data_IF_182890718802
#
_entry.id   IF_182890718802
#
_cell.length_a   1.000
_cell.length_b   1.000
_cell.length_c   1.000
_cell.angle_alpha   90.00
_cell.angle_beta   90.00
_cell.angle_gamma   90.00
#
_symmetry.space_group_name_H-M   'P 1'
#
loop_
_entity.id
_entity.type
_entity.pdbx_description
1 polymer ?
#
# COMPACT_ATOMS: atom_id res chain seq x y z
N UNK A 1 -7.34 -20.24 -94.72
CA UNK A 1 -8.15 -20.80 -95.90
C UNK A 1 -8.78 -20.14 -96.57
N UNK A 2 -9.11 -19.64 -97.81
CA UNK A 2 -10.19 -17.96 -98.30
C UNK A 2 -10.84 -19.25 -98.61
N UNK A 3 -12.36 -18.94 -98.18
CA UNK A 3 -13.27 -19.29 -98.42
C UNK A 3 -13.93 -18.65 -99.66
N UNK A 4 -12.98 -18.13 -100.99
CA UNK A 4 -12.97 -18.21 -101.92
C UNK A 4 -12.50 -19.48 -102.89
N UNK A 5 -12.16 -20.51 -102.33
CA UNK A 5 -11.37 -21.54 -103.50
C UNK A 5 -12.92 -22.81 -102.93
N UNK A 6 -13.86 -22.35 -101.79
CA UNK A 6 -14.46 -23.49 -102.29
C UNK A 6 -15.82 -22.98 -102.99
N UNK A 7 -16.19 -21.90 -103.08
CA UNK A 7 -17.55 -21.22 -103.79
C UNK A 7 -17.67 -21.24 -105.58
N UNK A 8 -15.55 -20.82 -106.13
CA UNK A 8 -15.23 -21.31 -107.16
C UNK A 8 -15.26 -22.41 -107.58
N UNK A 9 -15.44 -23.74 -107.00
CA UNK A 9 -15.30 -25.51 -107.97
C UNK A 9 -16.68 -25.54 -108.29
N UNK A 10 -17.77 -25.51 -106.86
CA UNK A 10 -18.86 -26.16 -107.36
C UNK A 10 -19.83 -25.14 -108.50
N UNK A 11 -19.87 -24.56 -108.62
CA UNK A 11 -20.71 -23.42 -109.65
C UNK A 11 -20.25 -23.97 -110.91
N UNK A 12 -19.05 -23.98 -111.46
CA UNK A 12 -18.21 -23.80 -112.67
C UNK A 12 -18.78 -25.45 -113.43
N UNK A 13 -19.22 -26.32 -112.39
CA UNK A 13 -19.10 -27.19 -113.01
C UNK A 13 -21.20 -27.60 -113.78
N UNK A 14 -21.60 -26.81 -113.93
CA UNK A 14 -23.00 -26.18 -114.22
C UNK A 14 -23.11 -25.80 -115.59
N UNK A 15 -21.72 -24.97 -116.02
CA UNK A 15 -22.25 -24.11 -117.34
C UNK A 15 -22.31 -26.00 -118.34
N UNK A 16 -23.49 -26.23 -118.12
CA UNK A 16 -23.97 -26.77 -119.21
C UNK A 16 -23.42 -26.53 -120.49
N UNK A 17 -22.80 -27.77 -120.72
CA UNK A 17 -21.70 -27.86 -121.54
C UNK A 17 -23.03 -28.44 -123.63
N UNK A 18 -23.81 -27.92 -123.12
CA UNK A 18 -24.93 -28.05 -124.82
C UNK A 18 -24.76 -27.07 -125.48
N UNK A 19 -24.53 -26.50 -125.16
CA UNK A 19 -24.41 -24.99 -126.52
C UNK A 19 -23.45 -25.70 -127.77
N UNK A 20 -22.83 -26.73 -127.73
CA UNK A 20 -22.11 -27.26 -128.60
C UNK A 20 -23.09 -28.28 -130.03
N UNK A 21 -24.39 -28.44 -129.60
CA UNK A 21 -24.39 -29.46 -130.23
C UNK A 21 -25.92 -29.05 -130.59
N UNK A 22 -26.95 -28.32 -131.02
CA UNK A 22 -28.74 -27.21 -131.54
C UNK A 22 -28.07 -26.55 -132.58
N UNK A 23 -28.46 -26.96 -133.34
CA UNK A 23 -28.42 -25.83 -134.82
C UNK A 23 -29.91 -24.87 -134.75
N UNK A 24 -30.73 -25.33 -134.18
CA UNK A 24 -32.19 -24.69 -134.09
C UNK A 24 -32.03 -23.31 -133.31
N UNK A 25 -32.51 -22.11 -134.14
CA UNK A 25 -32.28 -20.98 -133.98
C UNK A 25 -33.19 -20.75 -132.61
N UNK A 26 -34.42 -21.06 -132.94
CA UNK A 26 -35.51 -20.68 -131.85
C UNK A 26 -35.10 -21.55 -130.61
N UNK A 27 -34.57 -22.55 -130.34
CA UNK A 27 -34.23 -23.60 -128.96
C UNK A 27 -33.27 -22.92 -128.28
N UNK A 28 -32.26 -22.28 -129.08
CA UNK A 28 -30.74 -21.42 -128.73
C UNK A 28 -31.80 -19.93 -127.99
N UNK A 29 -33.04 -19.50 -128.36
CA UNK A 29 -33.20 -17.93 -127.78
C UNK A 29 -33.69 -18.88 -126.79
N UNK A 30 -34.64 -20.00 -126.15
CA UNK A 30 -35.46 -20.02 -124.93
C UNK A 30 -34.45 -20.64 -124.54
N UNK A 31 -33.21 -21.46 -124.60
CA UNK A 31 -32.11 -21.64 -123.68
C UNK A 31 -31.94 -20.06 -123.11
N UNK A 32 -31.62 -19.53 -124.12
CA UNK A 32 -30.81 -18.15 -123.33
C UNK A 32 -31.95 -17.37 -122.26
N UNK A 33 -33.58 -17.40 -122.93
CA UNK A 33 -33.68 -16.75 -122.52
C UNK A 33 -34.34 -17.70 -120.45
N UNK A 34 -34.44 -18.99 -120.67
CA UNK A 34 -33.93 -19.91 -119.41
C UNK A 34 -32.83 -19.43 -118.49
N UNK A 35 -31.60 -19.31 -119.21
CA UNK A 35 -31.00 -19.15 -118.87
C UNK A 35 -30.56 -17.46 -118.04
N UNK A 36 -31.49 -16.59 -118.68
CA UNK A 36 -31.25 -15.10 -117.72
C UNK A 36 -32.07 -15.22 -116.73
N UNK A 37 -33.24 -16.04 -116.98
CA UNK A 37 -34.21 -16.62 -115.98
C UNK A 37 -33.43 -17.08 -114.44
N UNK A 38 -32.97 -18.16 -115.09
CA UNK A 38 -32.25 -18.58 -114.07
C UNK A 38 -30.77 -17.76 -113.00
N UNK A 39 -30.34 -17.16 -114.05
CA UNK A 39 -29.17 -16.24 -113.54
C UNK A 39 -30.43 -14.89 -112.60
N UNK A 40 -31.26 -14.40 -113.08
CA UNK A 40 -31.92 -13.36 -112.44
C UNK A 40 -32.87 -13.56 -110.97
N UNK A 41 -33.13 -15.18 -111.11
CA UNK A 41 -33.66 -15.74 -109.95
C UNK A 41 -32.04 -16.00 -108.97
N UNK A 42 -31.17 -16.08 -109.17
CA UNK A 42 -29.50 -16.47 -108.62
C UNK A 42 -29.22 -14.65 -108.41
N UNK A 43 -29.10 -14.29 -108.77
CA UNK A 43 -28.71 -13.15 -108.59
C UNK A 43 -29.91 -12.04 -107.87
N UNK A 44 -31.55 -12.28 -107.80
CA UNK A 44 -32.08 -11.94 -106.23
C UNK A 44 -32.32 -12.69 -105.05
N UNK A 45 -31.62 -14.00 -105.30
CA UNK A 45 -31.59 -14.82 -104.41
C UNK A 45 -29.66 -14.02 -103.28
N UNK A 46 -29.10 -14.15 -103.93
CA UNK A 46 -27.65 -13.58 -103.84
C UNK A 46 -27.75 -12.20 -103.62
N UNK A 47 -28.72 -11.72 -103.61
CA UNK A 47 -29.23 -10.15 -102.82
C UNK A 47 -30.05 -10.00 -101.96
N UNK A 48 -30.61 -11.13 -101.88
CA UNK A 48 -31.36 -11.62 -100.44
C UNK A 48 -30.80 -11.87 -99.22
N UNK A 49 -29.58 -12.57 -99.82
CA UNK A 49 -28.71 -12.93 -98.47
C UNK A 49 -27.89 -12.10 -98.23
N UNK A 50 -27.09 -11.53 -98.83
CA UNK A 50 -26.42 -10.52 -98.71
C UNK A 50 -26.77 -9.38 -97.93
N UNK A 51 -28.23 -8.82 -98.24
CA UNK A 51 -28.60 -7.79 -97.61
C UNK A 51 -29.12 -8.66 -95.92
N UNK A 52 -29.45 -9.92 -96.14
CA UNK A 52 -29.60 -10.77 -95.16
C UNK A 52 -28.75 -11.20 -93.78
N UNK A 53 -27.36 -10.73 -94.41
CA UNK A 53 -25.78 -11.32 -93.68
C UNK A 53 -25.42 -9.82 -93.48
N UNK A 54 -26.08 -8.46 -94.10
CA UNK A 54 -25.58 -7.33 -93.68
C UNK A 54 -26.63 -6.56 -92.56
N UNK A 55 -27.88 -7.27 -92.20
CA UNK A 55 -28.38 -6.98 -91.23
C UNK A 55 -28.97 -7.86 -90.30
N UNK A 56 -28.22 -9.04 -90.16
CA UNK A 56 -28.44 -10.08 -89.63
C UNK A 56 -27.52 -10.71 -88.79
N UNK A 57 -27.27 -10.16 -87.28
CA UNK A 57 -26.45 -10.89 -86.41
C UNK A 57 -24.39 -10.40 -86.91
N UNK A 58 -24.46 -8.99 -86.16
CA UNK A 58 -23.25 -8.62 -84.88
C UNK A 58 -23.46 -7.59 -84.74
N UNK A 59 -23.56 -6.56 -85.84
CA UNK A 59 -22.72 -4.95 -85.37
C UNK A 59 -23.93 -4.50 -84.36
N UNK A 60 -25.33 -4.12 -84.78
CA UNK A 60 -25.77 -3.26 -83.61
C UNK A 60 -26.19 -3.92 -82.37
N UNK A 61 -26.17 -5.44 -82.83
CA UNK A 61 -25.67 -5.71 -81.11
C UNK A 61 -24.48 -6.17 -80.28
N UNK A 62 -23.50 -6.34 -80.67
CA UNK A 62 -22.12 -5.64 -80.73
C UNK A 62 -21.78 -4.88 -80.13
N UNK A 63 -22.44 -3.04 -80.72
CA UNK A 63 -22.76 -2.10 -80.09
C UNK A 63 -23.20 -1.66 -78.87
N UNK A 64 -24.27 -2.61 -78.90
CA UNK A 64 -25.44 -2.23 -77.91
C UNK A 64 -24.19 -3.10 -76.85
N UNK A 65 -24.22 -3.84 -77.03
CA UNK A 65 -23.39 -5.28 -75.51
C UNK A 65 -22.31 -4.45 -75.23
N UNK A 66 -21.58 -3.75 -76.27
CA UNK A 66 -19.90 -2.92 -75.99
C UNK A 66 -20.15 -2.15 -75.13
N UNK A 67 -21.24 -0.93 -75.82
CA UNK A 67 -22.04 0.07 -74.97
C UNK A 67 -22.47 -0.43 -73.52
N UNK A 68 -22.78 -1.52 -73.46
CA UNK A 68 -23.34 -1.94 -71.97
C UNK A 68 -22.08 -2.18 -71.48
N UNK A 69 -20.90 -2.96 -71.46
CA UNK A 69 -19.49 -3.30 -71.57
C UNK A 69 -18.94 -1.90 -70.86
N UNK A 70 -18.77 -0.86 -71.46
CA UNK A 70 -18.41 -0.05 -71.30
C UNK A 70 -19.10 1.04 -70.21
N UNK A 71 -20.55 0.73 -70.04
CA UNK A 71 -21.07 1.40 -69.39
C UNK A 71 -20.54 0.40 -67.35
N UNK A 72 -21.01 -0.75 -67.65
CA UNK A 72 -20.97 -1.26 -66.65
C UNK A 72 -19.16 -1.39 -65.97
N UNK A 73 -18.45 -1.34 -66.81
CA UNK A 73 -16.86 -1.12 -66.60
C UNK A 73 -16.62 0.43 -65.87
N UNK A 74 -17.23 1.29 -66.64
CA UNK A 74 -17.34 2.33 -65.69
C UNK A 74 -17.80 2.80 -64.16
N UNK A 75 -18.88 1.78 -64.11
CA UNK A 75 -19.88 1.80 -62.63
C UNK A 75 -18.91 0.79 -61.96
N UNK A 76 -18.34 -0.09 -62.20
CA UNK A 76 -17.33 -0.78 -61.60
C UNK A 76 -16.30 -0.26 -60.90
N UNK A 77 -16.03 0.30 -61.97
CA UNK A 77 -14.28 1.49 -61.59
C UNK A 77 -15.28 2.13 -60.50
N UNK A 78 -15.82 3.00 -60.60
CA UNK A 78 -16.72 4.27 -59.57
C UNK A 78 -16.79 3.91 -58.18
N UNK A 79 -17.49 1.87 -58.52
CA UNK A 79 -17.89 1.67 -57.08
C UNK A 79 -16.50 0.87 -56.67
N UNK A 80 -15.67 0.76 -57.31
CA UNK A 80 -14.03 0.16 -56.65
C UNK A 80 -13.41 1.34 -56.29
N UNK A 81 -13.51 2.55 -56.74
CA UNK A 81 -12.63 3.45 -56.34
C UNK A 81 -13.81 3.97 -55.03
N UNK A 82 -15.19 4.02 -54.63
CA UNK A 82 -15.71 4.24 -53.41
C UNK A 82 -15.36 3.06 -52.38
N UNK A 83 -15.64 1.89 -52.56
CA UNK A 83 -14.79 1.19 -51.91
C UNK A 83 -13.41 1.39 -51.17
N UNK A 84 -12.44 1.63 -51.63
CA UNK A 84 -11.41 2.38 -51.76
C UNK A 84 -11.33 3.13 -50.52
N UNK A 85 -12.07 4.31 -51.31
CA UNK A 85 -12.07 5.54 -50.29
C UNK A 85 -12.67 5.37 -48.90
N UNK A 86 -13.97 4.41 -48.44
CA UNK A 86 -14.39 3.73 -47.14
C UNK A 86 -13.28 2.87 -46.36
N UNK A 87 -12.69 1.96 -47.56
CA UNK A 87 -11.56 1.29 -46.34
C UNK A 87 -10.51 2.09 -45.93
N UNK A 88 -10.37 3.14 -46.50
CA UNK A 88 -9.09 4.42 -46.52
C UNK A 88 -10.04 5.18 -45.01
N UNK A 89 -11.38 5.41 -45.01
CA UNK A 89 -12.12 5.83 -43.89
C UNK A 89 -12.35 5.29 -42.42
N UNK A 90 -12.37 3.69 -43.05
CA UNK A 90 -12.49 2.83 -42.11
C UNK A 90 -11.14 3.03 -41.38
N UNK A 91 -10.03 2.42 -42.13
CA UNK A 91 -8.66 2.33 -40.96
C UNK A 91 -8.46 3.53 -40.82
N UNK A 92 -8.59 5.50 -40.87
CA UNK A 92 -8.53 6.33 -40.21
C UNK A 92 -9.20 6.79 -38.62
N UNK A 93 -10.54 5.70 -39.01
CA UNK A 93 -11.41 6.23 -37.84
C UNK A 93 -10.57 4.39 -36.67
N UNK A 94 -10.33 3.41 -37.31
CA UNK A 94 -9.80 2.57 -36.73
C UNK A 94 -8.70 2.89 -35.65
N UNK A 95 -7.58 3.62 -36.41
CA UNK A 95 -5.81 4.18 -35.68
C UNK A 95 -6.55 5.40 -34.80
N UNK A 96 -7.43 6.75 -35.27
CA UNK A 96 -8.32 7.32 -34.04
C UNK A 96 -8.70 6.88 -32.95
N UNK A 97 -9.27 6.04 -32.83
CA UNK A 97 -9.69 5.10 -31.71
C UNK A 97 -9.05 4.46 -31.21
N UNK A 98 -7.66 3.87 -31.44
CA UNK A 98 -6.80 3.26 -30.94
C UNK A 98 -5.90 4.67 -30.25
N UNK A 99 -5.62 5.87 -30.81
CA UNK A 99 -5.57 6.87 -29.93
C UNK A 99 -6.01 7.79 -28.91
N UNK A 100 -7.29 7.10 -29.53
CA UNK A 100 -8.45 8.05 -28.01
C UNK A 100 -8.15 7.05 -26.88
N UNK A 101 -8.26 5.53 -27.03
CA UNK A 101 -7.83 4.94 -25.85
C UNK A 101 -6.37 4.37 -25.59
N UNK A 102 -5.36 5.11 -25.94
CA UNK A 102 -4.04 5.29 -25.25
C UNK A 102 -4.21 6.99 -24.45
N UNK A 103 -5.22 7.49 -24.74
CA UNK A 103 -5.77 9.06 -24.25
C UNK A 103 -6.21 8.88 -22.86
N UNK A 104 -7.21 8.01 -23.18
CA UNK A 104 -7.96 7.71 -21.84
C UNK A 104 -7.05 6.62 -20.96
N UNK A 105 -6.71 6.08 -21.29
CA UNK A 105 -5.18 4.91 -20.34
C UNK A 105 -4.46 5.88 -19.51
N UNK A 106 -3.88 7.01 -20.11
CA UNK A 106 -2.94 7.87 -19.65
C UNK A 106 -3.96 8.81 -18.93
N UNK A 107 -5.00 9.05 -19.07
CA UNK A 107 -5.25 9.89 -18.29
C UNK A 107 -6.14 9.23 -16.72
N UNK A 108 -6.54 7.91 -16.95
CA UNK A 108 -6.99 6.98 -15.96
C UNK A 108 -5.51 6.83 -15.08
N UNK A 109 -4.28 6.50 -15.86
CA UNK A 109 -3.34 6.19 -14.64
C UNK A 109 -3.01 7.71 -13.96
N UNK A 110 -3.13 8.50 -14.91
CA UNK A 110 -2.46 9.85 -13.89
C UNK A 110 -4.09 10.02 -12.76
N UNK A 111 -4.56 9.82 -13.22
CA UNK A 111 -6.06 9.97 -12.46
C UNK A 111 -5.85 8.92 -11.07
N UNK A 112 -5.25 7.83 -11.04
CA UNK A 112 -4.79 6.55 -10.25
C UNK A 112 -3.91 6.81 -9.36
N UNK A 113 -2.70 7.33 -9.96
CA UNK A 113 -2.15 7.83 -9.29
C UNK A 113 -2.10 9.36 -8.66
N UNK A 114 -2.95 10.12 -9.15
CA UNK A 114 -2.91 11.40 -8.14
C UNK A 114 -3.98 11.65 -7.35
N UNK A 115 -5.22 10.38 -7.42
CA UNK A 115 -5.75 9.70 -6.00
C UNK A 115 -5.39 9.03 -4.97
N UNK A 116 -4.19 8.29 -5.23
CA UNK A 116 -3.29 8.04 -4.36
C UNK A 116 -2.39 9.00 -3.68
N UNK A 117 -1.90 10.05 -4.30
CA UNK A 117 -0.97 11.50 -3.54
C UNK A 117 -1.69 12.04 -2.69
N UNK A 118 -2.99 12.52 -3.06
CA UNK A 118 -3.66 13.72 -3.22
C UNK A 118 -4.23 13.31 -1.32
N UNK A 119 -4.65 12.04 -1.11
CA UNK A 119 -5.26 11.27 0.40
C UNK A 119 -4.82 10.14 0.27
N UNK A 120 -3.26 9.79 0.50
CA UNK A 120 -2.85 9.01 1.33
C UNK A 120 -3.94 8.07 2.92
N UNK A 121 -5.00 7.42 2.43
CA UNK A 121 -5.39 6.90 3.23
C UNK A 121 -4.55 6.34 4.85
N UNK A 122 -5.21 6.87 5.82
CA UNK A 122 -3.69 6.51 6.96
C UNK A 122 -4.10 5.05 7.21
N UNK A 123 -2.95 4.89 7.58
CA UNK A 123 -2.80 3.26 7.83
C UNK A 123 -3.82 3.11 9.49
N UNK A 124 -4.61 2.76 9.15
CA UNK A 124 -5.66 2.77 10.42
C UNK A 124 -5.46 1.09 11.19
N UNK A 125 -4.77 0.79 10.58
CA UNK A 125 -4.39 -0.33 11.46
C UNK A 125 -3.17 0.02 12.52
N UNK A 126 -2.30 0.79 12.49
CA UNK A 126 -1.54 1.79 13.37
C UNK A 126 -2.79 2.70 14.68
N UNK A 127 -3.80 2.78 14.16
CA UNK A 127 -4.91 3.38 15.17
C UNK A 127 -5.36 2.66 17.02
N UNK A 128 -5.32 0.93 16.34
CA UNK A 128 -4.97 0.51 17.22
C UNK A 128 -3.98 0.75 18.09
N UNK A 129 -2.47 1.05 18.72
CA UNK A 129 -1.86 1.14 19.36
C UNK A 129 -2.05 2.52 20.30
N UNK A 130 -2.83 3.29 19.77
CA UNK A 130 -3.53 4.63 20.49
C UNK A 130 -4.32 4.92 21.08
N UNK A 131 -5.34 3.74 20.24
CA UNK A 131 -6.81 3.80 21.15
C UNK A 131 -6.73 3.07 22.38
N UNK A 132 -7.03 2.54 23.39
CA UNK A 132 -6.98 2.18 24.72
C UNK A 132 -8.63 1.36 24.72
N UNK A 133 -7.75 -0.12 24.78
CA UNK A 133 -8.71 -1.55 24.22
C UNK A 133 -8.48 -2.27 23.21
N UNK A 134 -7.20 -1.67 22.28
CA UNK A 134 -6.02 -2.20 21.66
C UNK A 134 -6.79 -2.43 20.20
N UNK A 135 -6.39 -3.20 19.83
CA UNK A 135 -6.93 -4.17 18.24
C UNK A 135 -7.96 -4.44 17.92
N UNK A 136 -9.11 -5.10 19.24
CA UNK A 136 -9.73 -5.47 19.88
C UNK A 136 -11.36 -4.21 19.12
N UNK A 137 -10.96 -3.46 20.43
CA UNK A 137 -12.02 -2.46 20.29
C UNK A 137 -12.14 -1.58 19.11
N UNK A 138 -10.54 -1.18 18.35
CA UNK A 138 -10.44 -0.81 17.26
C UNK A 138 -11.40 -1.80 15.69
N UNK A 139 -11.11 -2.47 15.95
CA UNK A 139 -12.07 -3.36 14.91
C UNK A 139 -13.89 -3.67 15.16
N UNK A 140 -14.46 -3.67 16.28
CA UNK A 140 -15.51 -2.64 16.76
C UNK A 140 -15.85 -1.91 16.16
N UNK A 141 -15.26 -0.07 16.53
CA UNK A 141 -15.62 0.87 16.18
C UNK A 141 -15.02 1.24 14.24
N UNK A 142 -14.03 0.18 14.17
CA UNK A 142 -13.87 0.55 12.82
C UNK A 142 -15.11 -0.46 11.87
N UNK A 143 -15.65 -1.37 12.15
CA UNK A 143 -16.49 -2.50 11.33
C UNK A 143 -17.82 -1.28 10.64
N UNK A 144 -17.62 -1.59 9.13
CA UNK A 144 -18.79 -1.23 8.21
C UNK A 144 -18.37 0.41 8.50
N UNK A 145 -17.15 1.16 9.06
CA UNK A 145 -17.52 2.56 8.78
C UNK A 145 -16.63 3.18 7.42
N UNK A 146 -16.72 4.00 7.06
CA UNK A 146 -16.18 4.71 5.89
C UNK A 146 -14.87 5.58 6.54
N UNK A 147 -14.13 5.73 5.35
CA UNK A 147 -12.35 6.54 6.06
C UNK A 147 -13.01 7.72 6.48
N UNK A 148 -13.74 8.15 6.57
CA UNK A 148 -14.23 9.81 6.91
C UNK A 148 -14.86 9.31 8.49
N UNK A 149 -15.51 8.76 8.18
CA UNK A 149 -16.54 8.24 9.47
C UNK A 149 -15.20 7.55 10.70
N UNK A 150 -14.44 6.85 9.90
CA UNK A 150 -13.49 6.29 10.99
C UNK A 150 -12.46 7.79 11.29
N UNK A 151 -12.37 8.90 10.77
CA UNK A 151 -11.67 9.49 11.13
C UNK A 151 -12.04 10.39 12.34
N UNK A 152 -13.45 10.56 12.28
CA UNK A 152 -14.76 11.42 13.29
C UNK A 152 -14.51 10.24 14.11
N UNK A 153 -14.31 8.56 14.18
CA UNK A 153 -14.68 7.89 15.63
C UNK A 153 -13.41 7.77 16.54
N UNK A 154 -12.34 8.04 15.21
CA UNK A 154 -11.29 8.58 15.89
C UNK A 154 -11.01 9.37 16.84
N UNK A 155 -11.86 10.55 16.59
CA UNK A 155 -11.52 12.16 16.96
C UNK A 155 -12.41 11.90 18.17
N UNK A 156 -13.55 11.43 18.49
CA UNK A 156 -14.21 10.84 19.51
C UNK A 156 -13.55 10.07 20.57
N UNK A 157 -13.25 8.98 20.43
CA UNK A 157 -12.06 8.44 20.82
C UNK A 157 -10.92 8.61 21.88
N UNK A 158 -10.07 10.02 21.21
CA UNK A 158 -8.94 10.77 21.29
C UNK A 158 -9.87 11.80 22.45
N UNK A 159 -11.02 12.25 22.51
CA UNK A 159 -11.80 13.23 22.89
C UNK A 159 -12.36 12.82 24.59
N UNK A 160 -13.03 11.64 24.01
CA UNK A 160 -13.90 10.88 25.06
C UNK A 160 -13.37 9.35 25.61
N UNK A 161 -11.77 8.85 25.05
CA UNK A 161 -11.52 7.67 25.24
C UNK A 161 -13.14 6.74 25.14
N UNK A 162 -12.62 5.51 26.36
CA UNK A 162 -13.41 4.36 26.80
C UNK A 162 -15.02 4.15 27.38
N UNK A 163 -15.40 5.71 26.83
CA UNK A 163 -17.11 5.89 27.20
C UNK A 163 -18.24 5.54 26.20
N UNK A 164 -18.47 4.41 26.48
CA UNK A 164 -20.43 4.06 26.28
C UNK A 164 -20.77 4.93 27.12
N UNK A 165 -21.68 5.93 25.89
CA UNK A 165 -22.98 6.45 26.22
C UNK A 165 -23.01 7.29 27.36
N UNK A 166 -22.55 7.89 28.17
CA UNK A 166 -22.76 9.07 28.72
C UNK A 166 -23.01 10.45 28.41
N UNK A 167 -23.98 11.24 28.37
CA UNK A 167 -23.98 12.39 27.59
C UNK A 167 -22.85 13.18 28.81
N UNK A 168 -22.86 14.65 27.81
CA UNK A 168 -22.28 15.38 28.01
C UNK A 168 -22.38 16.21 29.40
N UNK A 169 -22.01 15.81 30.39
CA UNK A 169 -22.12 16.31 31.40
C UNK A 169 -20.70 16.37 32.18
N UNK A 170 -20.33 17.21 32.28
CA UNK A 170 -19.30 17.59 33.45
C UNK A 170 -19.09 16.67 34.39
N UNK A 171 -18.19 15.76 34.91
CA UNK A 171 -17.93 15.09 36.26
C UNK A 171 -17.36 15.71 37.28
N UNK A 172 -17.85 15.47 38.23
CA UNK A 172 -17.23 16.42 38.98
C UNK A 172 -16.76 14.77 40.46
N UNK A 173 -15.61 14.91 41.43
CA UNK A 173 -15.21 14.38 42.25
C UNK A 173 -15.99 14.67 43.05
N UNK A 174 -16.08 14.23 44.40
CA UNK A 174 -16.72 14.22 45.97
C UNK A 174 -15.33 14.53 46.58
N UNK A 175 -14.99 15.29 47.29
CA UNK A 175 -14.26 15.71 48.03
C UNK A 175 -13.88 14.39 49.52
N UNK A 176 -13.47 13.52 49.85
CA UNK A 176 -13.04 12.63 50.69
C UNK A 176 -12.94 13.04 52.16
N UNK A 177 -12.55 14.46 52.49
CA UNK A 177 -12.37 14.91 53.48
C UNK A 177 -11.37 15.18 53.83
N UNK A 178 -10.49 16.17 55.26
CA UNK A 178 -9.27 16.65 55.82
C UNK A 178 -8.82 15.44 56.63
N UNK A 179 -9.26 14.08 57.20
CA UNK A 179 -9.03 13.75 57.62
C UNK A 179 -7.33 12.99 57.53
N UNK A 180 -6.71 12.74 58.82
CA UNK A 180 -5.76 12.13 59.04
C UNK A 180 -5.40 11.05 57.93
N UNK A 181 -6.36 9.63 58.32
CA UNK A 181 -6.32 8.52 57.51
C UNK A 181 -6.73 8.90 55.98
N UNK A 182 -6.82 9.78 55.77
CA UNK A 182 -6.81 10.35 54.35
C UNK A 182 -4.98 10.81 53.58
N UNK A 183 -5.04 9.92 52.44
CA UNK A 183 -3.51 10.53 51.99
C UNK A 183 -3.52 11.92 51.94
N UNK A 184 -1.82 12.60 52.19
CA UNK A 184 -2.15 13.65 52.21
C UNK A 184 -2.39 14.80 51.07
N UNK A 185 -2.24 14.29 49.57
CA UNK A 185 -2.66 14.81 48.60
C UNK A 185 -4.09 14.93 48.12
N UNK A 186 -4.66 14.30 48.94
CA UNK A 186 -5.92 14.59 48.50
C UNK A 186 -6.84 15.03 49.62
N UNK A 187 -6.81 15.50 50.78
CA UNK A 187 -7.12 16.09 52.03
C UNK A 187 -7.80 17.75 51.59
N UNK A 188 -9.15 17.65 51.63
CA UNK A 188 -10.07 18.56 51.29
C UNK A 188 -11.45 18.50 52.01
N UNK A 189 -11.40 19.58 52.27
CA UNK A 189 -13.08 19.81 52.87
C UNK A 189 -14.32 19.08 52.11
N UNK A 190 -15.05 18.38 52.37
CA UNK A 190 -16.56 17.44 51.76
C UNK A 190 -17.15 18.43 51.14
N UNK A 191 -17.24 19.73 51.34
CA UNK A 191 -18.30 20.92 50.48
C UNK A 191 -17.52 20.69 49.11
N UNK A 192 -16.46 20.47 48.73
CA UNK A 192 -16.00 21.23 47.30
C UNK A 192 -15.80 20.18 46.19
N UNK A 193 -16.07 20.11 45.08
CA UNK A 193 -16.27 19.76 44.25
C UNK A 193 -15.20 19.47 42.99
N UNK A 194 -14.47 18.62 42.59
CA UNK A 194 -13.43 18.15 42.35
C UNK A 194 -13.59 18.16 40.49
N UNK A 195 -12.65 18.63 39.95
CA UNK A 195 -13.16 18.26 38.71
C UNK A 195 -12.45 17.31 37.88
N UNK A 196 -13.56 16.24 37.12
CA UNK A 196 -12.71 15.03 36.85
C UNK A 196 -12.32 15.04 35.74
N UNK A 197 -10.65 14.91 35.44
CA UNK A 197 -10.49 15.18 33.93
C UNK A 197 -10.31 13.76 33.07
N UNK A 198 -10.20 12.46 33.58
CA UNK A 198 -10.80 11.55 33.49
C UNK A 198 -8.92 11.02 32.93
N UNK A 199 -8.02 11.25 34.03
CA UNK A 199 -6.54 10.76 33.34
C UNK A 199 -6.55 9.64 32.52
N UNK A 200 -5.85 9.20 31.20
CA UNK A 200 -5.59 8.37 30.86
C UNK A 200 -4.81 7.05 31.29
N UNK A 201 -4.40 6.45 30.67
CA UNK A 201 -3.57 5.29 31.32
C UNK A 201 -1.93 5.85 30.97
N UNK A 202 -1.51 6.22 29.53
CA UNK A 202 -0.36 6.53 29.40
C UNK A 202 0.26 7.82 29.93
N UNK A 203 -0.69 8.84 30.27
CA UNK A 203 -0.84 9.59 31.13
C UNK A 203 -0.50 10.12 32.45
N UNK A 204 -1.66 8.79 33.24
CA UNK A 204 -0.79 8.30 34.46
C UNK A 204 0.36 7.64 34.61
N UNK A 205 1.03 7.04 33.51
CA UNK A 205 2.38 6.43 33.54
C UNK A 205 3.46 7.40 33.50
N UNK A 206 3.30 8.34 32.64
CA UNK A 206 4.56 9.24 32.51
C UNK A 206 4.17 9.93 33.54
N UNK A 207 3.60 10.44 34.72
CA UNK A 207 3.08 11.14 35.80
C UNK A 207 3.74 10.28 36.95
N UNK A 208 3.75 9.08 36.80
CA UNK A 208 3.93 8.05 37.69
C UNK A 208 5.42 8.51 37.85
N UNK A 209 6.11 8.24 36.59
CA UNK A 209 7.31 8.05 36.42
C UNK A 209 8.29 9.27 36.59
N UNK A 210 7.34 10.14 36.86
CA UNK A 210 7.92 11.48 36.99
C UNK A 210 8.37 12.30 38.18
N UNK A 211 7.08 11.38 39.21
CA UNK A 211 7.05 11.51 40.18
C UNK A 211 8.42 10.37 40.88
N UNK A 212 8.66 9.32 40.13
CA UNK A 212 9.97 8.82 40.84
C UNK A 212 11.21 9.45 40.48
N UNK A 213 11.09 10.13 39.21
CA UNK A 213 12.42 10.83 38.79
C UNK A 213 13.13 11.46 40.09
N UNK A 214 11.42 12.51 39.88
CA UNK A 214 11.59 13.40 41.24
C UNK A 214 12.44 13.34 43.04
N UNK A 215 11.56 11.97 43.13
CA UNK A 215 12.17 11.71 44.16
C UNK A 215 13.36 10.93 44.67
N UNK A 216 13.81 10.39 43.07
CA UNK A 216 15.20 9.99 43.04
C UNK A 216 16.74 11.17 42.90
N UNK A 217 15.95 12.53 42.80
CA UNK A 217 16.85 13.78 42.45
C UNK A 217 17.20 14.28 44.14
N UNK A 218 15.82 14.56 44.75
CA UNK A 218 15.43 14.82 46.05
C UNK A 218 16.58 13.70 47.14
N UNK A 219 16.62 12.23 46.83
CA UNK A 219 17.14 11.97 47.70
C UNK A 219 18.68 12.02 47.27
N UNK A 220 18.98 12.62 46.03
CA UNK A 220 21.00 12.22 45.61
C UNK A 220 20.78 13.28 46.07
N UNK A 221 20.13 14.49 46.04
CA UNK A 221 20.65 15.87 46.70
C UNK A 221 20.83 16.03 48.18
N UNK A 222 19.70 15.23 48.55
CA UNK A 222 19.95 15.16 50.34
C UNK A 222 21.21 14.47 50.62
N UNK A 223 21.45 13.55 49.82
CA UNK A 223 23.01 12.71 49.68
C UNK A 223 24.43 13.49 49.54
N UNK A 224 24.10 14.24 48.64
CA UNK A 224 25.27 15.23 48.47
C UNK A 224 25.51 16.48 49.08
N UNK A 225 24.24 16.87 49.94
CA UNK A 225 24.39 17.87 50.81
C UNK A 225 24.82 16.90 52.27
N UNK A 226 24.54 16.56 52.51
CA UNK A 226 25.21 15.65 53.95
C UNK A 226 26.58 14.72 53.87
N UNK A 227 27.15 15.24 52.34
CA UNK A 227 28.52 14.77 52.29
C UNK A 227 29.47 16.18 52.27
N UNK A 228 28.78 16.99 51.85
CA UNK A 228 29.33 18.53 51.90
C UNK A 228 29.47 19.06 53.14
N UNK A 229 28.31 18.44 54.09
CA UNK A 229 28.28 18.92 55.33
C UNK A 229 29.56 18.40 56.50
N UNK A 230 29.88 16.93 55.72
CA UNK A 230 30.42 16.26 56.70
C UNK A 230 32.24 16.72 56.38
N UNK A 231 32.51 17.13 55.31
CA UNK A 231 33.65 17.92 54.74
C UNK A 231 34.03 19.33 55.27
N UNK A 232 33.06 19.91 56.22
CA UNK A 232 33.22 20.66 56.89
C UNK A 232 33.82 20.96 58.16
N UNK A 233 33.59 20.34 59.06
CA UNK A 233 34.09 19.76 60.29
C UNK A 233 35.50 18.65 60.38
N UNK A 234 36.10 18.72 59.71
CA UNK A 234 37.39 17.82 59.54
C UNK A 234 38.64 18.55 58.31
N UNK A 235 39.63 19.18 59.05
CA UNK A 235 40.70 19.78 58.05
C UNK A 235 41.29 18.83 57.80
N UNK A 236 42.18 19.07 56.32
CA UNK A 236 42.12 17.80 55.61
C UNK A 236 44.18 17.06 56.24
N UNK A 237 44.17 16.09 56.13
CA UNK A 237 45.40 15.46 55.69
C UNK A 237 45.08 14.01 54.18
N UNK A 238 45.72 14.24 53.59
CA UNK A 238 45.65 14.07 52.07
C UNK A 238 46.32 12.29 51.61
N UNK A 239 45.95 11.40 51.36
CA UNK A 239 45.45 10.27 50.86
C UNK A 239 44.70 9.33 50.25
N UNK A 240 44.33 9.30 49.10
CA UNK A 240 43.75 8.21 48.54
C UNK A 240 41.90 8.58 47.94
N UNK A 241 42.21 8.06 46.75
CA UNK A 241 40.77 7.79 46.19
C UNK A 241 39.77 7.43 46.36
N UNK A 242 38.61 8.05 46.06
CA UNK A 242 37.11 7.42 46.36
C UNK A 242 36.70 6.48 45.35
N UNK A 243 36.58 5.02 45.07
CA UNK A 243 35.72 4.36 44.42
C UNK A 243 35.21 3.29 45.43
N UNK A 244 33.94 3.18 45.47
CA UNK A 244 32.82 2.38 46.00
C UNK A 244 33.17 1.98 47.42
N UNK A 245 31.61 2.37 48.06
CA UNK A 245 30.82 0.72 48.73
C UNK A 245 29.53 1.70 49.21
N UNK A 246 28.30 1.26 48.59
CA UNK A 246 26.67 1.11 49.55
C UNK A 246 26.83 -0.41 50.08
N UNK A 247 27.32 -0.54 50.73
CA UNK A 247 27.12 -2.01 51.97
C UNK A 247 25.97 -1.22 53.31
N UNK A 248 25.35 -2.10 53.41
CA UNK A 248 24.31 -2.23 54.47
C UNK A 248 24.57 -1.84 55.97
N UNK A 249 24.16 -1.27 56.87
CA UNK A 249 24.12 -1.01 58.02
C UNK A 249 22.52 -0.71 58.26
N UNK A 250 22.27 -1.89 59.18
CA UNK A 250 21.43 -2.11 60.54
C UNK A 250 22.09 -2.80 61.58
N UNK A 251 22.11 -1.85 62.58
CA UNK A 251 22.29 -2.73 63.95
C UNK A 251 22.26 -1.53 65.03
N UNK A 252 21.03 -1.79 65.80
CA UNK A 252 20.50 -1.60 67.55
C UNK A 252 21.56 -0.75 68.19
N UNK A 253 21.15 0.52 69.09
CA UNK A 253 21.09 0.38 70.36
C UNK A 253 20.99 1.89 70.52
N UNK A 254 20.64 2.52 72.19
CA UNK A 254 19.78 3.14 72.02
C UNK A 254 20.31 4.47 72.63
N UNK A 255 19.16 5.86 73.02
CA UNK A 255 19.35 6.93 73.78
C UNK A 255 20.41 8.02 73.19
N UNK A 256 19.61 9.14 72.39
CA UNK A 256 19.81 10.41 72.42
C UNK A 256 19.05 11.02 71.58
N UNK A 257 18.02 11.44 73.16
CA UNK A 257 16.56 12.98 72.20
C UNK A 257 17.51 13.92 71.46
N UNK A 258 16.87 14.04 70.14
CA UNK A 258 16.79 15.50 70.01
C UNK A 258 16.86 15.37 68.32
N UNK A 259 16.60 14.63 67.50
CA UNK A 259 15.95 14.70 66.08
C UNK A 259 15.06 14.31 65.91
N UNK A 260 13.97 15.40 65.83
CA UNK A 260 12.77 14.96 65.05
C UNK A 260 12.21 15.28 64.15
N UNK A 261 12.93 15.48 62.77
CA UNK A 261 12.55 15.49 61.23
C UNK A 261 13.22 14.64 60.91
N UNK A 262 13.71 13.23 60.64
CA UNK A 262 14.21 12.28 60.18
C UNK A 262 12.97 11.28 59.81
N UNK A 263 11.93 11.11 60.08
CA UNK A 263 10.77 10.53 60.02
C UNK A 263 10.96 10.41 58.21
N UNK A 264 11.43 9.36 57.93
CA UNK A 264 11.02 8.74 56.08
C UNK A 264 9.83 9.12 55.80
N UNK A 265 9.59 10.09 54.95
CA UNK A 265 8.64 11.18 54.18
C UNK A 265 7.57 10.00 53.70
N UNK A 266 6.66 9.62 53.81
CA UNK A 266 5.61 8.47 53.45
C UNK A 266 5.66 8.67 51.49
N UNK A 267 5.41 7.93 50.62
CA UNK A 267 5.27 8.02 49.25
C UNK A 267 4.32 9.35 49.22
N UNK A 268 3.14 9.03 49.91
CA UNK A 268 2.09 10.16 50.00
C UNK A 268 2.28 11.41 50.00
N UNK A 269 3.19 11.60 50.90
CA UNK A 269 3.78 13.14 51.41
C UNK A 269 4.45 13.78 50.45
N UNK A 270 5.28 12.70 49.45
CA UNK A 270 6.36 13.58 48.82
C UNK A 270 4.95 13.44 47.18
N UNK A 271 4.42 12.82 47.11
CA UNK A 271 3.43 13.28 46.38
C UNK A 271 2.91 14.73 46.22
N UNK A 272 2.02 15.08 47.46
CA UNK A 272 1.39 16.00 48.22
C UNK A 272 2.60 17.54 48.00
N UNK A 273 3.68 17.39 47.95
CA UNK A 273 4.87 18.00 47.58
C UNK A 273 5.47 18.19 46.61
N UNK A 274 5.45 17.69 45.91
CA UNK A 274 5.58 17.64 44.63
C UNK A 274 4.29 17.74 43.55
N UNK A 275 3.33 17.99 43.87
CA UNK A 275 2.03 18.80 43.17
C UNK A 275 1.79 20.07 43.63
N UNK A 276 2.12 20.57 44.81
CA UNK A 276 2.57 22.09 45.34
C UNK A 276 3.69 22.44 44.83
N UNK A 277 4.87 22.05 44.41
CA UNK A 277 5.93 22.22 44.19
C UNK A 277 5.56 22.70 42.28
N UNK A 278 4.90 21.61 41.50
CA UNK A 278 4.83 21.51 40.00
C UNK A 278 3.80 22.62 39.35
N UNK A 279 3.15 22.39 40.47
CA UNK A 279 1.81 23.51 39.68
C UNK A 279 1.46 24.68 40.18
N UNK A 280 2.21 25.23 41.57
CA UNK A 280 2.16 26.43 42.28
C UNK A 280 0.76 26.96 42.50
N UNK A 281 -0.29 26.27 42.27
CA UNK A 281 -1.51 26.24 42.21
C UNK A 281 -1.91 25.09 42.94
N UNK A 282 -2.75 25.27 44.61
CA UNK A 282 -3.03 24.64 45.41
C UNK A 282 -4.47 23.43 44.73
N UNK A 283 -5.35 24.59 44.14
CA UNK A 283 -6.46 24.02 43.41
C UNK A 283 -6.00 22.90 42.71
N UNK A 284 -5.05 23.14 41.31
CA UNK A 284 -4.47 21.91 40.62
C UNK A 284 -3.68 20.95 40.95
N UNK A 285 -3.14 21.41 42.12
CA UNK A 285 -2.65 20.13 42.79
C UNK A 285 -3.40 18.94 43.54
N UNK A 286 -4.47 19.46 44.18
CA UNK A 286 -5.77 18.66 44.99
C UNK A 286 -6.37 18.12 43.25
N UNK A 287 -6.43 18.58 42.34
CA UNK A 287 -7.30 17.97 40.87
C UNK A 287 -6.55 17.15 40.65
N UNK A 288 -5.35 17.30 40.21
CA UNK A 288 -4.09 16.21 39.64
C UNK A 288 -4.29 14.73 40.51
N UNK A 289 -4.26 15.25 42.04
CA UNK A 289 -4.18 14.11 43.07
C UNK A 289 -5.65 13.52 42.94
N UNK A 290 -6.73 13.85 42.98
CA UNK A 290 -7.50 13.05 42.94
C UNK A 290 -7.97 12.67 41.22
N UNK A 291 -7.57 12.92 40.48
CA UNK A 291 -7.24 12.20 38.87
C UNK A 291 -6.49 11.05 38.79
N UNK A 292 -5.24 11.26 39.61
CA UNK A 292 -4.00 10.01 39.93
C UNK A 292 -4.83 9.04 40.42
N UNK A 293 -5.46 9.76 42.06
CA UNK A 293 -6.17 8.32 42.64
C UNK A 293 -7.16 7.34 42.18
N UNK A 294 -7.87 8.17 41.15
CA UNK A 294 -8.76 7.35 40.23
C UNK A 294 -8.30 7.00 38.82
N UNK A 295 -7.27 7.27 38.81
CA UNK A 295 -6.49 6.80 37.50
C UNK A 295 -6.41 4.99 38.00
N UNK A 296 -5.40 5.33 39.21
CA UNK A 296 -4.49 4.24 39.39
C UNK A 296 -5.85 3.34 40.20
N UNK A 297 -6.84 3.76 40.44
CA UNK A 297 -7.60 2.33 41.05
C UNK A 297 -8.61 1.89 39.72
N UNK A 298 -8.56 2.85 38.44
CA UNK A 298 -8.80 1.56 37.20
C UNK A 298 -8.48 1.40 36.77
N UNK A 299 -6.57 1.63 36.49
CA UNK A 299 -5.65 0.83 35.58
C UNK A 299 -4.99 -0.15 36.78
N UNK A 300 -5.62 -0.63 37.69
CA UNK A 300 -5.12 -1.71 38.46
C UNK A 300 -4.61 -2.65 37.92
N UNK A 301 -5.09 -3.35 36.14
CA UNK A 301 -4.26 -4.06 35.45
C UNK A 301 -2.68 -3.69 35.09
N UNK A 302 -2.25 -2.59 34.87
CA UNK A 302 -1.54 -2.48 34.43
C UNK A 302 -0.18 -2.79 36.07
N UNK A 303 0.86 -3.43 35.54
CA UNK A 303 1.83 -3.96 36.70
C UNK A 303 2.56 -2.64 37.27
N UNK A 304 2.77 -1.43 36.41
CA UNK A 304 3.71 -0.52 36.66
C UNK A 304 2.87 0.66 37.81
N UNK A 305 1.06 0.91 37.25
CA UNK A 305 0.30 1.65 38.03
C UNK A 305 0.41 0.99 39.14
N UNK A 306 0.01 -0.40 39.72
CA UNK A 306 -0.41 -1.01 40.48
C UNK A 306 1.15 -1.49 41.82
N UNK A 307 1.61 -1.60 41.26
CA UNK A 307 3.29 -1.30 42.29
C UNK A 307 2.98 -0.23 42.88
N UNK A 308 3.01 1.19 41.83
CA UNK A 308 2.98 2.84 42.52
C UNK A 308 1.80 3.08 43.43
N UNK A 309 0.64 2.49 42.86
CA UNK A 309 -0.51 2.03 43.65
C UNK A 309 -0.30 1.59 45.36
N UNK A 310 0.37 0.11 45.23
CA UNK A 310 0.30 -0.31 46.25
C UNK A 310 1.19 0.29 47.37
N UNK A 311 2.31 1.01 46.91
CA UNK A 311 3.16 1.47 47.45
C UNK A 311 2.51 3.22 48.15
N UNK A 312 1.59 3.36 47.21
CA UNK A 312 1.12 4.85 47.60
C UNK A 312 -0.12 4.54 48.86
N UNK A 313 -0.60 3.76 48.79
CA UNK A 313 -1.33 3.29 49.97
C UNK A 313 -0.88 2.44 50.93
N UNK A 314 0.61 2.34 50.98
CA UNK A 314 1.12 1.24 52.04
C UNK A 314 1.04 -0.08 52.22
N UNK A 315 0.32 -0.54 50.83
CA UNK A 315 0.26 -2.29 51.36
C UNK A 315 1.73 -2.81 50.74
N UNK A 316 2.31 -2.21 49.89
CA UNK A 316 3.50 -2.79 49.49
C UNK A 316 4.71 -1.58 49.74
N UNK A 317 5.76 -2.11 50.55
CA UNK A 317 7.00 -1.41 50.32
C UNK A 317 8.07 -0.84 49.17
N UNK A 318 8.08 0.37 49.59
CA UNK A 318 8.97 1.51 48.60
C UNK A 318 10.47 0.33 48.11
N UNK A 319 10.66 -0.53 49.21
CA UNK A 319 11.61 -1.45 48.91
C UNK A 319 11.82 -2.15 47.56
N UNK A 320 10.57 -2.53 47.29
CA UNK A 320 10.39 -3.41 46.50
C UNK A 320 10.81 -2.54 44.87
N UNK A 321 10.24 -1.94 45.05
CA UNK A 321 10.42 -0.47 43.35
C UNK A 321 12.20 -0.42 43.63
N UNK A 322 12.52 0.06 44.44
CA UNK A 322 14.05 0.08 44.17
C UNK A 322 14.78 -0.99 44.23
N UNK A 323 14.21 -1.95 44.43
CA UNK A 323 15.23 -3.68 44.25
C UNK A 323 14.88 -3.92 42.70
N UNK A 324 13.05 -3.50 42.08
CA UNK A 324 13.17 -4.04 40.65
C UNK A 324 14.09 -2.75 39.68
N UNK A 325 13.88 -1.74 40.25
CA UNK A 325 14.67 -0.77 39.77
C UNK A 325 16.21 -1.07 39.28
N UNK A 326 16.85 -1.53 40.70
CA UNK A 326 18.36 -1.92 40.59
C UNK A 326 18.62 -3.19 39.80
N UNK A 327 17.58 -4.09 40.16
CA UNK A 327 17.74 -5.38 39.21
C UNK A 327 17.72 -5.20 37.93
N UNK A 328 16.76 -4.58 37.12
CA UNK A 328 16.69 -3.90 36.19
C UNK A 328 17.80 -2.96 35.02
N UNK A 329 18.49 -2.59 36.22
CA UNK A 329 19.73 -1.61 35.72
C UNK A 329 20.93 -2.44 35.48
N UNK A 330 21.19 -3.35 36.72
CA UNK A 330 22.24 -4.53 36.63
C UNK A 330 21.71 -5.01 35.08
N UNK A 331 20.77 -5.69 35.15
CA UNK A 331 20.49 -6.42 33.55
C UNK A 331 20.94 -5.52 32.58
N UNK A 332 20.35 -4.62 32.53
CA UNK A 332 21.30 -3.75 31.38
C UNK A 332 21.87 -3.47 31.21
N UNK A 333 23.15 -2.72 32.67
CA UNK A 333 24.48 -3.12 32.25
C UNK A 333 25.26 -4.27 31.95
N UNK A 334 24.85 -5.56 31.92
CA UNK A 334 25.30 -6.62 31.22
C UNK A 334 25.02 -6.66 30.10
N UNK A 335 23.76 -6.23 29.48
CA UNK A 335 23.23 -6.06 28.02
C UNK A 335 24.28 -5.13 27.38
N UNK A 336 24.59 -4.10 27.78
CA UNK A 336 25.20 -3.31 27.33
C UNK A 336 26.65 -3.80 27.53
N UNK A 337 27.46 -4.63 28.34
CA UNK A 337 29.04 -4.94 28.44
C UNK A 337 28.26 -5.75 27.21
N UNK A 338 27.59 -6.99 27.12
CA UNK A 338 28.07 -7.94 26.33
C UNK A 338 27.84 -7.24 24.60
N UNK A 339 27.00 -6.24 24.40
CA UNK A 339 26.73 -5.73 23.31
C UNK A 339 28.26 -5.01 23.04
N UNK A 340 28.77 -4.13 23.92
CA UNK A 340 30.14 -3.83 23.40
C UNK A 340 31.33 -4.67 23.43
N UNK A 341 31.22 -6.08 23.44
CA UNK A 341 32.29 -7.47 23.54
C UNK A 341 31.50 -8.19 22.34
N UNK A 342 30.73 -8.13 21.69
CA UNK A 342 30.01 -8.30 20.41
C UNK A 342 30.45 -7.16 18.90
N UNK A 343 30.77 -6.24 19.26
CA UNK A 343 30.96 -5.14 18.69
C UNK A 343 32.95 -5.56 18.38
N UNK A 344 33.42 -5.43 20.02
CA UNK A 344 34.78 -6.17 19.60
C UNK A 344 35.42 -6.92 19.33
N UNK A 345 34.47 -8.29 19.31
CA UNK A 345 34.42 -9.04 18.61
C UNK A 345 34.38 -9.46 16.77
N UNK A 346 33.73 -8.14 16.76
CA UNK A 346 33.48 -8.20 15.05
C UNK A 346 34.38 -7.35 14.51
N UNK A 347 35.21 -6.64 15.09
CA UNK A 347 36.37 -5.72 14.42
C UNK A 347 37.66 -6.44 14.49
N UNK A 348 37.80 -7.19 15.74
CA UNK A 348 39.24 -8.45 15.95
C UNK A 348 38.59 -9.69 14.68
N UNK A 349 38.12 -9.46 14.16
CA UNK A 349 37.62 -10.84 13.07
C UNK A 349 37.24 -9.77 12.01
N UNK A 350 37.40 -8.60 11.67
CA UNK A 350 37.85 -7.82 10.33
C UNK A 350 39.14 -7.87 10.41
N UNK A 351 40.07 -7.43 11.79
CA UNK A 351 41.59 -7.03 11.43
C UNK A 351 42.32 -8.48 11.42
N UNK A 352 41.82 -9.57 12.07
CA UNK A 352 42.55 -10.74 11.26
C UNK A 352 42.27 -11.28 9.97
N UNK A 353 40.79 -11.23 9.18
CA UNK A 353 40.94 -11.47 8.50
C UNK A 353 41.28 -9.87 7.08
N UNK A 354 42.02 -8.76 7.26
CA UNK A 354 42.83 -8.18 6.36
C UNK A 354 44.33 -8.42 7.16
N UNK A 355 45.03 -8.73 8.17
CA UNK A 355 46.47 -9.57 8.22
C UNK A 355 46.50 -10.41 7.59
N UNK A 356 45.52 -11.99 7.15
CA UNK A 356 45.52 -12.60 6.00
C UNK A 356 45.74 -12.61 4.51
N UNK A 357 45.11 -11.35 4.32
CA UNK A 357 45.39 -10.80 2.79
C UNK A 357 46.41 -10.43 2.62
N UNK A 358 47.70 -9.88 3.87
CA UNK A 358 48.79 -9.19 3.51
C UNK A 358 49.98 -10.44 3.59
N UNK A 359 49.52 -11.52 3.46
CA UNK A 359 50.73 -12.64 3.89
C UNK A 359 50.68 -13.73 3.02
N UNK A 360 50.10 -13.55 1.83
CA UNK A 360 50.66 -14.71 0.45
C UNK A 360 50.91 -13.80 -0.54
N UNK A 361 52.08 -14.00 -0.95
CA UNK A 361 52.83 -13.29 -2.24
C UNK A 361 52.88 -14.33 -3.21
N UNK A 362 51.49 -14.09 -4.05
CA UNK A 362 51.51 -14.74 -5.53
C UNK A 362 50.02 -15.85 -5.21
N UNK A 363 48.89 -14.78 -5.73
CA UNK A 363 47.81 -15.62 -6.43
C UNK A 363 47.37 -14.68 -7.21
N UNK A 364 46.36 -15.10 -8.45
CA UNK A 364 46.04 -13.76 -9.02
C UNK A 364 44.79 -13.14 -8.76
N UNK A 365 45.01 -12.05 -8.99
CA UNK A 365 43.63 -10.55 -8.78
C UNK A 365 42.40 -11.66 -8.78
N UNK A 366 41.82 -11.12 -7.39
CA UNK A 366 40.46 -11.79 -7.89
C UNK A 366 39.39 -10.47 -8.22
N UNK A 367 38.70 -10.53 -9.66
CA UNK A 367 37.34 -10.36 -9.99
C UNK A 367 36.44 -9.68 -8.59
N UNK A 368 35.86 -8.52 -8.90
CA UNK A 368 35.62 -7.68 -7.85
C UNK A 368 34.10 -8.07 -7.49
N UNK A 369 34.40 -9.78 -6.82
CA UNK A 369 33.07 -9.51 -5.94
C UNK A 369 32.38 -9.09 -5.35
N UNK A 370 31.19 -8.03 -5.50
CA UNK A 370 30.32 -7.06 -4.46
C UNK A 370 29.70 -8.26 -4.06
N UNK A 371 30.42 -7.44 -2.80
CA UNK A 371 29.35 -7.89 -1.33
C UNK A 371 28.66 -6.75 -1.19
N UNK A 372 27.91 -7.33 -1.96
CA UNK A 372 26.08 -6.78 -1.24
C UNK A 372 26.14 -7.73 -0.10
N UNK A 373 26.49 -6.76 1.04
CA UNK A 373 25.76 -7.69 2.27
C UNK A 373 24.54 -7.68 1.83
N UNK A 374 24.22 -8.98 1.71
CA UNK A 374 22.41 -9.22 1.53
C UNK A 374 21.94 -8.55 3.48
N UNK A 375 21.24 -7.63 3.39
CA UNK A 375 20.43 -7.40 4.34
C UNK A 375 19.13 -8.35 3.94
N UNK A 376 19.21 -9.64 3.76
CA UNK A 376 18.69 -10.36 3.64
C UNK A 376 18.51 -11.54 3.94
N UNK A 377 18.88 -11.62 5.23
CA UNK A 377 18.80 -13.28 6.21
C UNK A 377 18.17 -12.63 7.56
N UNK A 378 17.81 -11.86 7.87
CA UNK A 378 17.07 -11.35 9.57
C UNK A 378 15.93 -11.10 9.21
N UNK A 379 14.73 -11.70 8.33
CA UNK A 379 13.62 -11.61 7.89
C UNK A 379 13.03 -13.00 7.39
N UNK A 380 13.61 -13.91 7.82
CA UNK A 380 13.41 -15.62 7.71
C UNK A 380 13.66 -16.48 8.67
N UNK A 381 13.43 -15.33 9.65
CA UNK A 381 13.38 -16.43 11.26
C UNK A 381 12.24 -15.61 12.12
N UNK A 382 11.20 -15.36 11.54
CA UNK A 382 9.82 -14.97 12.77
C UNK A 382 9.02 -16.11 12.14
N UNK A 383 9.22 -17.34 11.54
CA UNK A 383 8.02 -18.18 10.93
C UNK A 383 8.50 -19.41 11.56
N UNK A 384 9.19 -19.69 12.33
CA UNK A 384 10.13 -21.33 12.77
C UNK A 384 10.15 -21.37 14.32
N UNK A 385 8.25 -20.65 15.05
CA UNK A 385 7.95 -21.06 16.30
C UNK A 385 6.66 -21.31 16.34
N UNK A 386 6.12 -21.85 15.67
CA UNK A 386 4.73 -22.51 15.57
C UNK A 386 4.62 -23.66 16.22
N UNK A 387 4.89 -22.91 17.50
CA UNK A 387 4.32 -24.38 18.57
C UNK A 387 3.17 -25.19 18.08
N UNK A 388 2.85 -26.41 18.08
CA UNK A 388 2.14 -27.27 18.18
C UNK A 388 0.80 -26.76 19.27
N UNK A 389 -0.52 -27.04 18.41
CA UNK A 389 -1.33 -27.48 19.41
C UNK A 389 -2.10 -28.18 18.11
N UNK A 390 -2.78 -29.28 18.86
CA UNK A 390 -3.02 -30.61 18.11
C UNK A 390 -4.55 -30.17 17.44
N UNK A 391 -4.85 -31.06 16.38
CA UNK A 391 -6.10 -31.09 15.80
C UNK A 391 -5.70 -31.94 14.14
N UNK A 392 -5.97 -33.25 14.81
CA UNK A 392 -6.99 -34.46 14.18
C UNK A 392 -6.87 -34.49 12.87
N UNK A 393 -6.39 -35.06 11.67
CA UNK A 393 -6.92 -35.43 10.26
C UNK A 393 -6.86 -37.21 10.63
N UNK A 394 -8.33 -37.63 10.61
CA UNK A 394 -8.46 -39.33 9.98
C UNK A 394 -8.75 -39.29 9.01
N UNK A 395 -7.20 -40.53 8.56
CA UNK A 395 -7.41 -41.21 6.99
C UNK A 395 -8.57 -41.83 6.50
N UNK A 396 -8.94 -41.77 5.95
CA UNK A 396 -9.69 -42.53 4.84
C UNK A 396 -9.44 -42.73 3.36
N UNK A 397 -8.68 -44.09 3.18
CA UNK A 397 -8.47 -44.84 1.94
C UNK A 397 -10.03 -44.93 1.45
N UNK A 398 -10.59 -44.38 0.31
CA UNK A 398 -11.06 -45.56 -0.78
C UNK A 398 -10.99 -44.62 -2.27
#
# INVERSE_FOLDING_TARGET
>A
MTMQSLFNDHYLSQIDDDLTTITDFDLLKLQLIRQRKKLFSFVELLIKTELSYENIVQRIDYENLFDKQNQLTREHNLLTNEYQHLGQTCLYLINKTHDLIDERNKYYNEWQRNKSLLTPRPDWDKVSNVIDGGKERWKILSYGKSSEQLVDALIQEIMHGNQSESKNEIEYFDALGDDISILSFLRMPTSNRIFNRRMRQHMTEILIQEIWTDKIKESRDKLFENLTYTHQLHSPEPSYSPFLSIQQTISTSPDNNNNSKLHNKTLADHVADYFEERFRSHAMAIEMGYNLHDACQRYRNSERINLFWGILTGQIEEMVYHHQMRSISQLLQYLIKMKTLYSFQQESISSKAREAIVSEPNSPLPVKVNYRLSLFSMKQYQESAGIHNFGFYRINLC
#
